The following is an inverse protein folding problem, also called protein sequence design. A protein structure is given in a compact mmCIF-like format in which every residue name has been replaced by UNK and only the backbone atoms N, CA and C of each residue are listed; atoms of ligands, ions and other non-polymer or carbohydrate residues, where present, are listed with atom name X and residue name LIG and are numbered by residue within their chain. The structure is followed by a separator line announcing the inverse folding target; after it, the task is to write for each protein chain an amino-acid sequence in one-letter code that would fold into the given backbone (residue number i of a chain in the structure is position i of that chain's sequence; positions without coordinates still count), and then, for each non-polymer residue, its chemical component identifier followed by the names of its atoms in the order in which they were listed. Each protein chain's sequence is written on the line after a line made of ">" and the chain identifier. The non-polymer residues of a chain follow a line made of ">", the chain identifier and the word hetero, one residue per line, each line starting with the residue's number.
data_IF_878270295730
#
_entry.id   IF_878270295730
#
_cell.length_a   1.000
_cell.length_b   1.000
_cell.length_c   1.000
_cell.angle_alpha   90.00
_cell.angle_beta   90.00
_cell.angle_gamma   90.00
#
_symmetry.space_group_name_H-M   'P 1'
#
loop_
_entity.id
_entity.type
_entity.pdbx_description
1 polymer ?
#
# COMPACT_ATOMS: atom_id res chain seq x y z
N UNK A 1 -0.56 37.40 3.16
CA UNK A 1 -1.40 36.74 3.96
C UNK A 1 -0.12 35.30 3.58
N UNK A 2 0.67 34.73 4.21
CA UNK A 2 1.52 33.61 4.07
C UNK A 2 0.31 32.32 3.87
N UNK A 3 0.78 32.01 2.33
CA UNK A 3 0.24 30.66 2.68
C UNK A 3 1.21 29.50 2.10
N UNK A 4 1.39 29.98 3.48
CA UNK A 4 2.68 28.24 3.71
C UNK A 4 1.89 27.28 3.95
N UNK A 5 1.89 25.82 2.77
CA UNK A 5 1.39 25.19 3.17
C UNK A 5 0.71 24.14 2.58
N UNK A 6 0.09 24.50 1.15
CA UNK A 6 -0.31 23.54 -0.06
C UNK A 6 0.34 23.23 -1.21
N UNK A 7 1.26 23.02 -0.80
CA UNK A 7 2.64 22.26 -1.83
C UNK A 7 1.74 20.68 -2.52
N UNK A 8 0.07 20.68 -2.24
CA UNK A 8 -0.44 19.48 -2.64
C UNK A 8 -1.38 20.19 -3.80
N UNK A 9 -1.02 19.37 -5.30
CA UNK A 9 -1.42 19.82 -6.32
C UNK A 9 -3.36 19.57 -5.86
N UNK A 10 -4.45 20.04 -6.73
CA UNK A 10 -5.63 19.91 -5.85
C UNK A 10 -5.72 18.25 -6.40
N UNK A 11 -6.60 17.61 -5.48
CA UNK A 11 -6.48 15.88 -5.97
C UNK A 11 -7.71 15.44 -6.86
N UNK A 12 -7.49 15.04 -7.53
CA UNK A 12 -8.27 14.40 -9.12
C UNK A 12 -9.38 14.42 -8.38
N UNK A 13 -10.41 13.99 -8.92
CA UNK A 13 -12.04 13.28 -8.76
C UNK A 13 -11.55 11.50 -8.61
N UNK A 14 -10.33 10.89 -9.15
CA UNK A 14 -10.00 9.77 -9.13
C UNK A 14 -9.46 9.52 -7.13
N UNK A 15 -8.33 10.38 -7.56
CA UNK A 15 -7.61 10.33 -5.88
C UNK A 15 -9.15 10.43 -4.57
N UNK A 16 -9.40 11.49 -4.75
CA UNK A 16 -11.09 12.23 -3.88
C UNK A 16 -11.69 10.80 -3.99
N UNK A 17 -12.09 9.86 -4.93
CA UNK A 17 -12.87 8.96 -4.95
C UNK A 17 -12.08 7.41 -4.18
N UNK A 18 -11.29 7.45 -4.17
CA UNK A 18 -10.02 6.12 -3.81
C UNK A 18 -10.13 6.53 -2.38
N UNK A 19 -9.82 7.99 -2.07
CA UNK A 19 -9.67 8.00 -0.57
C UNK A 19 -11.16 7.79 0.34
N UNK A 20 -12.31 7.96 -0.29
CA UNK A 20 -13.33 7.78 0.09
C UNK A 20 -13.37 6.25 0.04
N UNK A 21 -13.19 5.87 -1.01
CA UNK A 21 -13.34 3.85 -0.72
C UNK A 21 -12.29 3.73 0.44
N UNK A 22 -11.17 4.35 0.27
CA UNK A 22 -10.36 3.20 1.25
C UNK A 22 -10.93 3.46 2.89
N UNK A 23 -11.85 4.86 3.19
CA UNK A 23 -12.59 4.95 4.44
C UNK A 23 -13.44 4.30 4.52
N UNK A 24 -14.49 3.42 3.70
CA UNK A 24 -15.15 2.70 3.47
C UNK A 24 -15.16 1.19 3.38
N UNK A 25 -13.59 0.87 3.18
CA UNK A 25 -13.32 -0.72 2.95
C UNK A 25 -14.63 -1.95 2.81
N UNK A 26 -14.55 -1.50 4.73
CA UNK A 26 -15.84 -2.74 5.29
C UNK A 26 -17.16 -2.99 4.52
N UNK A 27 -17.48 -1.61 3.75
CA UNK A 27 -18.91 -0.94 3.80
C UNK A 27 -19.02 -1.41 2.15
N UNK A 28 -17.77 -2.08 1.25
CA UNK A 28 -17.85 -2.56 0.02
C UNK A 28 -18.88 -3.44 -0.43
N UNK A 29 -19.42 -3.04 -1.08
CA UNK A 29 -20.25 -4.21 -1.69
C UNK A 29 -19.74 -5.45 -2.43
N UNK A 30 -18.65 -5.26 -2.89
CA UNK A 30 -17.44 -5.90 -4.00
C UNK A 30 -16.11 -5.55 -3.33
N UNK A 31 -15.22 -6.88 -3.06
CA UNK A 31 -13.58 -6.90 -2.98
C UNK A 31 -13.28 -6.11 -3.61
N UNK A 32 -11.46 -5.60 -3.55
CA UNK A 32 -10.83 -4.58 -3.66
C UNK A 32 -10.39 -5.14 -5.03
N UNK A 33 -10.47 -6.43 -5.33
CA UNK A 33 -10.22 -7.35 -6.44
C UNK A 33 -10.96 -6.75 -8.11
N UNK A 34 -11.94 -6.24 -7.44
CA UNK A 34 -13.30 -5.57 -8.56
C UNK A 34 -12.51 -4.23 -9.49
N UNK A 35 -11.32 -3.49 -8.55
CA UNK A 35 -10.70 -2.21 -8.90
C UNK A 35 -9.94 -2.28 -9.99
N UNK A 36 -9.16 -1.58 -11.33
CA UNK A 36 -8.06 -1.30 -11.45
C UNK A 36 -6.80 -1.48 -10.72
N UNK A 37 -5.84 -1.69 -10.97
CA UNK A 37 -4.65 -1.78 -10.55
C UNK A 37 -4.22 -0.22 -9.96
N UNK A 38 -4.58 0.55 -10.70
CA UNK A 38 -4.06 1.86 -10.60
C UNK A 38 -4.92 3.04 -9.42
N UNK A 39 -6.42 2.26 -9.40
CA UNK A 39 -7.32 2.47 -8.16
C UNK A 39 -7.13 2.07 -6.79
N UNK A 40 -6.26 0.41 -7.04
CA UNK A 40 -5.90 -0.04 -6.00
C UNK A 40 -4.60 0.44 -5.34
N UNK A 41 -4.10 1.24 -5.78
CA UNK A 41 -2.78 2.07 -5.65
C UNK A 41 -3.19 3.42 -5.09
N UNK A 42 -4.14 4.08 -5.47
CA UNK A 42 -4.86 5.38 -4.87
C UNK A 42 -4.89 4.81 -3.19
N UNK A 43 -5.62 3.85 -3.61
CA UNK A 43 -6.51 3.23 -1.94
C UNK A 43 -5.58 3.26 -1.03
N UNK A 44 -4.64 2.18 -1.42
CA UNK A 44 -3.26 1.66 -0.73
C UNK A 44 -2.72 2.95 0.09
N UNK A 45 -2.34 4.18 -0.95
CA UNK A 45 -1.60 5.18 -0.67
C UNK A 45 -2.57 5.78 0.44
N UNK A 46 -3.52 5.78 0.63
CA UNK A 46 -4.37 7.00 1.55
C UNK A 46 -4.30 5.95 2.82
N UNK A 47 -4.74 4.35 2.74
CA UNK A 47 -4.37 3.87 4.24
C UNK A 47 -3.22 3.90 4.32
N UNK A 48 -1.98 3.93 4.05
CA UNK A 48 -0.89 4.20 4.46
C UNK A 48 -0.83 5.59 5.35
N UNK A 49 -1.08 6.59 4.22
CA UNK A 49 -1.30 8.08 4.90
C UNK A 49 -2.69 7.89 5.46
N UNK A 50 -3.59 7.76 5.74
CA UNK A 50 -4.39 7.96 7.29
C UNK A 50 -4.27 6.56 8.36
N UNK A 51 -2.93 6.40 8.25
CA UNK A 51 -2.46 5.05 9.01
C UNK A 51 -3.62 4.20 9.57
N UNK A 52 -4.60 3.53 7.89
CA UNK A 52 -5.60 2.28 8.51
C UNK A 52 -5.57 1.19 7.85
N UNK A 53 -4.26 1.24 7.31
CA UNK A 53 -3.78 0.10 6.31
C UNK A 53 -4.03 -1.29 7.46
N UNK A 54 -4.56 -1.99 6.71
CA UNK A 54 -4.55 -3.20 7.91
C UNK A 54 -3.83 -4.50 6.97
N UNK A 55 -3.12 -5.29 7.37
CA UNK A 55 -1.83 -5.89 6.66
C UNK A 55 -2.64 -7.03 6.38
N UNK A 56 -4.02 -7.74 6.50
CA UNK A 56 -4.44 -8.65 6.04
C UNK A 56 -5.02 -8.23 4.34
N UNK A 57 -4.85 -6.95 4.06
CA UNK A 57 -4.95 -6.52 2.90
C UNK A 57 -4.30 -6.30 1.89
N UNK A 58 -2.47 -6.33 2.68
CA UNK A 58 -1.95 -6.07 2.04
C UNK A 58 -1.52 -7.23 0.22
N UNK A 59 -1.99 -8.48 0.55
CA UNK A 59 -1.63 -9.13 -0.48
C UNK A 59 -2.32 -8.76 -1.86
N UNK A 60 -3.66 -8.11 -1.96
CA UNK A 60 -4.90 -7.34 -2.61
C UNK A 60 -4.07 -6.44 -3.74
N UNK A 61 -3.03 -5.81 -2.62
CA UNK A 61 -2.22 -4.64 -3.31
C UNK A 61 -0.78 -4.90 -4.09
N UNK A 62 -0.34 -5.76 -3.95
CA UNK A 62 0.64 -6.73 -4.33
C UNK A 62 0.96 -7.11 -5.48
N UNK A 63 1.30 -6.34 -6.43
CA UNK A 63 1.30 -6.12 -7.90
C UNK A 63 2.75 -6.40 -8.40
N UNK A 64 2.97 -5.82 -9.50
CA UNK A 64 4.62 -5.70 -9.85
C UNK A 64 5.09 -4.77 -9.08
N UNK A 65 4.60 -3.36 -8.45
CA UNK A 65 5.18 -2.55 -7.28
C UNK A 65 4.38 -2.44 -6.31
N UNK A 66 5.09 -2.34 -5.51
CA UNK A 66 4.21 -2.03 -4.10
C UNK A 66 5.14 -0.55 -3.18
N UNK A 67 4.24 0.04 -2.70
CA UNK A 67 4.39 1.66 -2.03
C UNK A 67 4.14 1.67 -1.30
N UNK A 68 4.62 1.42 0.67
CA UNK A 68 4.88 1.68 1.69
C UNK A 68 5.49 2.60 2.27
N UNK A 69 5.73 3.46 1.67
CA UNK A 69 6.93 4.16 2.24
C UNK A 69 5.80 5.02 3.71
N UNK A 70 6.45 4.98 4.81
CA UNK A 70 6.28 5.88 5.71
C UNK A 70 4.75 4.63 6.51
N UNK A 71 4.80 3.44 6.11
CA UNK A 71 3.70 2.94 6.68
C UNK A 71 4.16 2.53 7.94
N UNK A 72 3.32 1.81 8.67
CA UNK A 72 3.64 0.90 10.35
C UNK A 72 3.44 -0.48 9.87
N UNK A 73 3.40 -0.90 8.58
CA UNK A 73 3.45 -2.25 8.54
C UNK A 73 4.67 -3.23 8.97
N UNK A 74 4.40 -4.06 9.72
CA UNK A 74 5.34 -5.11 10.47
C UNK A 74 5.77 -6.08 9.63
N UNK A 75 6.58 -7.18 10.20
CA UNK A 75 7.20 -7.95 9.54
C UNK A 75 6.28 -8.92 9.09
N UNK A 76 5.44 -9.30 9.55
CA UNK A 76 3.91 -9.66 9.13
C UNK A 76 3.12 -9.83 7.95
N UNK A 77 2.94 -8.16 7.98
CA UNK A 77 2.44 -8.20 6.76
C UNK A 77 3.79 -8.21 5.47
N UNK A 78 4.18 -7.82 6.00
CA UNK A 78 5.33 -8.04 4.74
C UNK A 78 5.89 -9.88 3.88
N UNK A 79 5.64 -10.74 5.72
CA UNK A 79 5.73 -11.64 5.05
C UNK A 79 4.38 -12.26 4.50
N UNK A 80 3.16 -11.81 4.66
CA UNK A 80 2.07 -11.85 4.05
C UNK A 80 2.07 -11.52 2.13
N UNK A 81 2.76 -10.42 2.32
CA UNK A 81 3.17 -10.34 0.84
C UNK A 81 4.04 -11.22 0.33
N UNK A 82 5.10 -11.09 1.01
CA UNK A 82 6.50 -12.44 0.19
C UNK A 82 5.84 -13.80 -0.16
N UNK A 83 4.33 -13.68 0.46
CA UNK A 83 3.88 -15.36 0.08
C UNK A 83 2.97 -14.94 -0.96
N UNK A 84 2.34 -14.14 -0.74
CA UNK A 84 1.14 -13.94 -2.25
C UNK A 84 1.47 -13.66 -3.42
N UNK A 85 2.93 -12.65 -3.11
CA UNK A 85 2.81 -11.89 -4.63
C UNK A 85 4.49 -11.85 -5.13
N UNK A 86 5.50 -12.60 -4.61
CA UNK A 86 6.82 -12.46 -4.22
C UNK A 86 7.24 -12.65 -5.49
N UNK A 87 6.74 -13.49 -6.48
CA UNK A 87 7.14 -13.76 -7.78
C UNK A 87 7.37 -13.29 -8.63
N UNK A 88 6.23 -12.07 -8.41
CA UNK A 88 5.44 -10.56 -9.67
C UNK A 88 5.80 -9.46 -9.47
N UNK A 89 6.32 -9.44 -7.62
CA UNK A 89 7.11 -8.17 -6.94
C UNK A 89 8.28 -7.91 -8.19
N UNK A 90 8.42 -6.18 -8.55
CA UNK A 90 9.90 -6.21 -9.25
C UNK A 90 10.38 -4.72 -8.74
N UNK A 91 9.08 -4.18 -8.24
CA UNK A 91 9.38 -2.93 -7.27
C UNK A 91 9.08 -2.73 -6.12
N UNK A 92 9.73 -2.54 -5.19
CA UNK A 92 9.34 -2.35 -3.65
C UNK A 92 9.63 -1.05 -2.97
N UNK A 93 8.95 -0.29 -2.12
CA UNK A 93 9.63 0.91 -1.06
C UNK A 93 8.89 0.88 0.02
N UNK A 94 10.11 0.97 0.94
CA UNK A 94 9.71 0.56 2.43
C UNK A 94 10.27 1.18 3.13
N UNK A 95 10.62 2.60 2.31
CA UNK A 95 11.28 3.43 2.85
C UNK A 95 10.66 4.33 4.17
N UNK A 96 11.61 4.53 5.23
CA UNK A 96 10.95 5.28 6.64
C UNK A 96 10.17 4.01 7.28
N UNK A 97 9.62 2.83 6.54
CA UNK A 97 8.78 1.98 7.72
C UNK A 97 9.96 1.74 8.67
N UNK A 98 9.29 1.79 10.08
CA UNK A 98 9.99 1.73 11.31
C UNK A 98 9.66 0.93 12.14
N UNK A 99 9.01 -0.35 11.67
CA UNK A 99 8.70 -1.63 12.24
C UNK A 99 9.01 -2.86 11.51
N UNK A 100 10.10 -3.05 10.41
CA UNK A 100 10.58 -3.82 9.55
C UNK A 100 11.90 -4.02 10.23
N UNK A 101 12.33 -5.28 10.06
CA UNK A 101 13.44 -5.93 10.68
C UNK A 101 14.31 -6.66 9.65
N UNK A 102 15.47 -6.60 9.69
CA UNK A 102 16.30 -7.48 8.54
C UNK A 102 15.62 -8.67 7.89
N UNK A 103 15.59 -9.60 9.00
CA UNK A 103 14.33 -10.74 9.07
C UNK A 103 13.75 -10.66 7.65
N UNK A 104 12.59 -9.97 8.22
CA UNK A 104 11.53 -9.82 6.74
C UNK A 104 12.07 -9.50 5.38
N UNK A 105 12.93 -8.72 5.49
CA UNK A 105 13.48 -8.24 4.17
C UNK A 105 14.16 -9.55 3.76
N UNK A 106 14.86 -9.96 4.22
CA UNK A 106 15.64 -11.43 3.64
C UNK A 106 14.61 -12.74 3.06
N UNK A 107 13.62 -12.18 4.15
CA UNK A 107 12.41 -13.24 3.78
C UNK A 107 11.82 -12.65 2.28
N UNK A 108 11.21 -11.87 2.38
CA UNK A 108 11.07 -11.06 1.16
C UNK A 108 11.82 -11.29 0.14
N UNK A 109 13.43 -10.92 -0.07
CA UNK A 109 13.96 -11.12 -1.34
C UNK A 109 14.21 -12.60 -1.46
N UNK A 110 14.11 -13.64 -0.75
CA UNK A 110 14.16 -15.09 -0.83
C UNK A 110 13.11 -15.47 -1.92
N UNK A 111 11.83 -14.80 -1.52
CA UNK A 111 10.92 -15.51 -2.51
C UNK A 111 10.70 -14.48 -3.59
N UNK A 112 11.13 -13.26 -3.79
CA UNK A 112 11.39 -12.46 -5.42
C UNK A 112 12.37 -13.68 -5.89
N UNK A 113 11.69 -14.51 -7.07
CA UNK A 113 12.92 -14.55 -8.22
C UNK A 113 13.76 -13.37 -8.67
N UNK A 114 14.86 -13.77 -9.00
CA UNK A 114 15.67 -12.87 -10.08
C UNK A 114 15.01 -12.53 -11.85
#
# INVERSE_FOLDING_TARGET
>A
AKHAGCSRSMPTLTELVCAVIARHLPELPCGLEAFPPRSRAFILAELVASNTLDEELLPLFAGSSLVLTGSRVSDRGLEMVSRACGAALREVDLSRCVRLHDAALSLLASRCRR
#
